data_IF_471565988380
#
_entry.id   IF_471565988380
#
_cell.length_a   1.000
_cell.length_b   1.000
_cell.length_c   1.000
_cell.angle_alpha   90.00
_cell.angle_beta   90.00
_cell.angle_gamma   90.00
#
_symmetry.space_group_name_H-M   'P 1'
#
loop_
_entity.id
_entity.type
_entity.pdbx_description
1 polymer ?
#
# COMPACT_ATOMS: atom_id res chain seq x y z
N UNK A 1 -26.95 20.10 -14.28
CA UNK A 1 -26.97 21.45 -15.18
C UNK A 1 -25.30 21.17 -15.97
N UNK A 2 -25.21 21.56 -17.08
CA UNK A 2 -23.82 21.36 -17.84
C UNK A 2 -23.09 22.20 -17.56
N UNK A 3 -21.51 21.47 -16.75
CA UNK A 3 -20.71 22.58 -16.46
C UNK A 3 -20.47 23.84 -17.58
N UNK A 4 -19.61 24.80 -17.16
CA UNK A 4 -18.81 25.80 -18.35
C UNK A 4 -17.80 24.82 -18.73
N UNK A 5 -17.73 25.40 -19.87
CA UNK A 5 -16.83 24.94 -20.51
C UNK A 5 -14.98 24.82 -20.06
N UNK A 6 -14.66 26.33 -19.07
CA UNK A 6 -14.20 26.11 -18.47
C UNK A 6 -13.52 25.67 -17.08
N UNK A 7 -14.85 24.50 -16.61
CA UNK A 7 -14.75 23.69 -15.04
C UNK A 7 -14.55 22.44 -16.10
N UNK A 8 -14.71 22.11 -17.53
CA UNK A 8 -14.22 20.45 -18.21
C UNK A 8 -12.86 21.16 -18.47
N UNK A 9 -12.35 21.80 -19.02
CA UNK A 9 -10.97 21.70 -19.48
C UNK A 9 -10.37 21.70 -18.08
N UNK A 10 -10.37 21.76 -17.07
CA UNK A 10 -9.60 21.45 -15.56
C UNK A 10 -9.38 20.07 -15.87
N UNK A 11 -10.70 19.32 -15.77
CA UNK A 11 -10.56 17.85 -15.82
C UNK A 11 -9.82 17.13 -17.07
N UNK A 12 -9.60 18.01 -18.05
CA UNK A 12 -8.65 17.31 -19.41
C UNK A 12 -7.16 17.71 -18.98
N UNK A 13 -7.19 18.68 -18.09
CA UNK A 13 -5.36 18.86 -17.44
C UNK A 13 -5.73 18.42 -16.08
N UNK A 14 -6.54 17.60 -15.67
CA UNK A 14 -5.65 16.34 -14.82
C UNK A 14 -5.57 15.33 -15.02
N UNK A 15 -5.65 14.96 -16.13
CA UNK A 15 -5.18 13.49 -17.09
C UNK A 15 -4.35 13.81 -17.94
N UNK A 16 -3.59 14.35 -17.57
CA UNK A 16 -1.98 15.10 -18.54
C UNK A 16 -0.97 14.01 -17.82
N UNK A 17 0.16 13.80 -18.65
CA UNK A 17 1.33 13.16 -18.07
C UNK A 17 1.85 14.08 -17.30
N UNK A 18 2.77 15.29 -17.61
CA UNK A 18 3.19 16.22 -17.34
C UNK A 18 2.73 16.44 -15.68
N UNK A 19 3.11 16.14 -14.69
CA UNK A 19 3.09 16.81 -13.10
C UNK A 19 2.68 18.03 -13.62
N UNK A 20 3.44 18.97 -13.63
CA UNK A 20 3.00 20.69 -13.46
C UNK A 20 1.82 20.75 -14.35
N UNK A 21 1.70 20.22 -15.58
CA UNK A 21 0.27 20.77 -15.89
C UNK A 21 -1.09 20.08 -14.68
N UNK A 22 -1.14 18.83 -14.51
CA UNK A 22 -1.89 18.45 -13.47
C UNK A 22 -1.83 19.04 -12.46
N UNK A 23 -1.11 19.68 -11.83
CA UNK A 23 -0.52 20.51 -10.53
C UNK A 23 -1.36 22.03 -10.71
N UNK A 24 -1.54 22.38 -11.93
CA UNK A 24 -1.98 23.69 -12.37
C UNK A 24 -3.70 23.30 -12.99
N UNK A 25 -3.98 22.02 -13.09
CA UNK A 25 -5.41 22.12 -13.32
C UNK A 25 -6.23 21.62 -11.72
N UNK A 26 -5.37 20.98 -10.87
CA UNK A 26 -5.74 20.82 -9.54
C UNK A 26 -6.24 22.38 -8.95
N UNK A 27 -5.09 23.26 -8.92
CA UNK A 27 -5.30 24.34 -8.03
C UNK A 27 -6.36 25.24 -9.37
N UNK A 28 -6.69 25.30 -10.37
CA UNK A 28 -7.86 25.55 -11.38
C UNK A 28 -8.75 25.57 -10.47
N UNK A 29 -9.20 23.96 -10.76
CA UNK A 29 -10.34 23.71 -10.22
C UNK A 29 -11.06 23.40 -9.44
N UNK A 30 -9.85 23.67 -7.93
CA UNK A 30 -10.33 23.86 -6.49
C UNK A 30 -10.51 25.64 -6.63
N UNK A 31 -9.71 26.45 -7.28
CA UNK A 31 -10.24 27.98 -7.41
C UNK A 31 -11.75 28.28 -7.73
N UNK A 32 -11.81 27.59 -9.22
CA UNK A 32 -13.85 27.40 -9.65
C UNK A 32 -14.44 26.75 -8.39
N UNK A 33 -14.52 25.71 -8.17
CA UNK A 33 -15.14 25.45 -6.87
C UNK A 33 -15.51 26.48 -5.94
N UNK A 34 -14.55 26.89 -5.46
CA UNK A 34 -14.53 28.13 -4.17
C UNK A 34 -15.04 29.46 -4.90
N UNK A 35 -15.20 29.66 -5.99
CA UNK A 35 -15.73 31.28 -7.02
C UNK A 35 -17.12 30.55 -7.09
N UNK A 36 -17.52 29.11 -7.85
CA UNK A 36 -18.87 28.70 -8.16
C UNK A 36 -19.14 27.45 -7.14
N UNK A 37 -19.50 27.56 -6.11
CA UNK A 37 -20.12 26.70 -5.06
C UNK A 37 -21.34 25.43 -6.02
N UNK A 38 -21.68 26.29 -6.76
CA UNK A 38 -22.83 25.54 -7.31
C UNK A 38 -22.32 24.57 -8.26
N UNK A 39 -21.29 24.40 -8.71
CA UNK A 39 -20.21 23.27 -9.22
C UNK A 39 -19.88 22.19 -8.46
N UNK A 40 -19.50 22.65 -7.45
CA UNK A 40 -18.71 21.33 -6.51
C UNK A 40 -19.62 20.14 -6.57
N UNK A 41 -21.14 19.98 -6.58
CA UNK A 41 -21.73 18.57 -6.54
C UNK A 41 -21.32 17.58 -7.70
N UNK A 42 -21.28 18.48 -8.69
CA UNK A 42 -20.94 17.73 -10.12
C UNK A 42 -18.87 17.26 -10.22
N UNK A 43 -18.55 18.51 -9.37
CA UNK A 43 -17.09 18.05 -9.77
C UNK A 43 -16.81 17.08 -9.06
N UNK A 44 -17.13 16.84 -7.60
CA UNK A 44 -16.91 15.81 -6.43
C UNK A 44 -17.31 14.59 -7.66
N UNK A 45 -18.54 14.28 -7.94
CA UNK A 45 -19.00 13.17 -8.60
C UNK A 45 -18.35 12.71 -9.48
N UNK A 46 -17.79 14.03 -10.67
CA UNK A 46 -16.63 13.32 -11.58
C UNK A 46 -15.61 12.92 -11.08
N UNK A 47 -15.02 13.58 -10.39
CA UNK A 47 -13.60 12.69 -9.35
C UNK A 47 -13.75 11.42 -9.00
N UNK A 48 -14.67 11.27 -8.16
CA UNK A 48 -14.73 10.18 -7.71
C UNK A 48 -15.11 8.92 -8.79
N UNK A 49 -16.30 9.36 -9.40
CA UNK A 49 -16.12 8.13 -10.66
C UNK A 49 -15.39 8.72 -11.98
N UNK A 50 -14.40 9.47 -11.93
CA UNK A 50 -12.88 9.43 -12.51
C UNK A 50 -12.01 8.64 -12.16
N UNK A 51 -11.68 8.07 -10.93
CA UNK A 51 -10.97 7.14 -9.95
C UNK A 51 -11.15 5.63 -10.56
N UNK A 52 -12.24 5.73 -11.35
CA UNK A 52 -11.82 3.59 -12.08
C UNK A 52 -11.21 4.43 -13.48
N UNK A 53 -10.84 5.17 -14.04
CA UNK A 53 -10.51 5.16 -15.34
C UNK A 53 -9.24 4.16 -15.69
N UNK A 54 -9.65 3.90 -16.81
CA UNK A 54 -8.17 3.62 -17.40
C UNK A 54 -6.66 3.69 -17.63
N UNK A 55 -6.93 4.98 -17.77
CA UNK A 55 -5.92 5.83 -17.80
C UNK A 55 -5.29 5.97 -16.27
N UNK A 56 -4.04 5.70 -16.05
CA UNK A 56 -3.47 5.80 -14.56
C UNK A 56 -2.73 7.50 -14.53
N UNK A 57 -2.65 8.33 -15.33
CA UNK A 57 -2.54 9.44 -15.46
C UNK A 57 -3.80 10.52 -14.54
N UNK A 58 -4.81 9.78 -14.98
CA UNK A 58 -6.08 10.43 -15.37
C UNK A 58 -6.23 9.66 -13.15
N UNK A 59 -6.26 8.91 -12.86
CA UNK A 59 -6.05 8.20 -11.35
C UNK A 59 -5.36 9.23 -10.93
N UNK A 60 -4.57 9.38 -10.79
CA UNK A 60 -3.71 10.27 -9.71
C UNK A 60 -3.90 11.18 -9.95
N UNK A 61 -4.44 12.28 -11.17
CA UNK A 61 -4.97 13.56 -11.25
C UNK A 61 -6.08 13.82 -10.19
N UNK A 62 -7.18 12.84 -10.51
CA UNK A 62 -8.68 13.13 -9.85
C UNK A 62 -8.29 12.50 -8.28
N UNK A 63 -7.24 11.75 -8.14
CA UNK A 63 -7.34 11.20 -6.55
C UNK A 63 -6.63 12.74 -5.92
N UNK A 64 -5.70 12.74 -6.68
CA UNK A 64 -5.47 14.66 -5.85
C UNK A 64 -5.96 15.56 -5.67
N UNK A 65 -6.99 15.68 -6.75
CA UNK A 65 -7.72 17.22 -6.84
C UNK A 65 -8.74 16.80 -5.66
N UNK A 66 -9.15 15.38 -5.61
CA UNK A 66 -10.68 14.82 -4.55
C UNK A 66 -10.01 15.18 -3.04
N UNK A 67 -8.62 14.58 -3.23
CA UNK A 67 -7.94 14.97 -1.42
C UNK A 67 -8.48 16.58 -1.11
N UNK A 68 -7.58 17.85 -2.05
CA UNK A 68 -8.05 18.88 -1.98
C UNK A 68 -9.11 19.22 -1.46
N UNK A 69 -10.49 18.90 -2.22
CA UNK A 69 -11.88 19.65 -2.57
C UNK A 69 -12.59 18.54 -0.76
N UNK A 70 -11.64 17.69 -0.19
CA UNK A 70 -12.57 17.04 0.71
C UNK A 70 -11.69 17.71 1.87
N UNK A 71 -10.49 18.24 2.13
CA UNK A 71 -9.66 18.97 3.00
C UNK A 71 -10.62 20.21 3.05
N UNK A 72 -11.35 21.13 2.54
CA UNK A 72 -12.04 22.15 2.07
C UNK A 72 -13.63 21.92 2.80
N UNK A 73 -14.37 20.85 2.27
CA UNK A 73 -15.40 20.61 2.05
C UNK A 73 -16.34 19.50 2.65
N UNK A 74 -15.72 18.87 3.55
CA UNK A 74 -15.70 17.59 4.38
C UNK A 74 -17.35 17.60 4.78
N UNK A 75 -17.55 19.06 5.48
CA UNK A 75 -18.80 18.96 6.09
C UNK A 75 -19.84 19.24 5.19
N UNK A 76 -19.96 19.13 3.52
CA UNK A 76 -21.15 18.78 2.76
C UNK A 76 -21.03 17.58 1.72
N UNK A 77 -19.72 17.00 2.13
CA UNK A 77 -19.34 15.61 1.90
C UNK A 77 -19.07 14.50 3.15
N UNK A 78 -19.97 14.00 3.43
CA UNK A 78 -19.37 13.04 4.56
C UNK A 78 -19.20 11.25 3.98
N UNK A 79 -18.11 10.42 4.82
CA UNK A 79 -17.98 9.84 4.59
C UNK A 79 -19.33 8.45 3.34
N UNK A 80 -20.33 9.03 4.72
CA UNK A 80 -21.75 7.77 3.89
C UNK A 80 -21.92 8.35 2.88
N UNK A 81 -22.03 9.90 2.41
CA UNK A 81 -22.45 10.49 1.43
C UNK A 81 -21.35 9.92 -0.16
N UNK A 82 -19.99 10.10 0.58
CA UNK A 82 -19.28 9.27 -0.48
C UNK A 82 -19.21 7.66 -0.94
N UNK A 83 -18.88 6.94 0.30
CA UNK A 83 -19.40 5.76 -0.33
C UNK A 83 -21.00 5.69 -0.84
N UNK A 84 -21.98 6.33 -0.84
CA UNK A 84 -22.92 5.89 -1.00
C UNK A 84 -23.00 6.62 -2.66
N UNK A 85 -22.04 7.23 -2.67
CA UNK A 85 -21.89 7.53 -4.55
C UNK A 85 -21.18 6.47 -4.55
N UNK A 86 -20.32 5.99 -4.26
CA UNK A 86 -19.23 5.13 -5.00
C UNK A 86 -19.97 3.83 -5.48
N UNK A 87 -20.81 3.35 -4.13
CA UNK A 87 -21.33 1.88 -4.23
C UNK A 87 -22.76 2.12 -5.48
N UNK A 88 -23.08 3.12 -5.09
CA UNK A 88 -24.06 3.46 -7.02
C UNK A 88 -23.04 3.94 -8.19
N UNK A 89 -22.15 4.20 -8.44
CA UNK A 89 -21.23 4.49 -9.67
C UNK A 89 -20.44 3.41 -9.83
N UNK A 90 -19.77 2.69 -8.84
CA UNK A 90 -18.52 2.13 -9.08
C UNK A 90 -18.80 0.26 -8.54
N UNK A 91 -19.73 -0.17 -8.92
CA UNK A 91 -20.09 -1.74 -9.18
C UNK A 91 -18.92 -2.15 -8.61
N UNK A 92 -18.66 -3.09 -7.70
CA UNK A 92 -17.66 -3.62 -7.56
C UNK A 92 -18.09 -5.54 -7.85
N UNK A 93 -18.83 -5.72 -8.01
CA UNK A 93 -19.06 -6.99 -8.59
C UNK A 93 -19.28 -6.86 -10.26
N UNK A 94 -19.51 -5.62 -10.85
CA UNK A 94 -19.66 -5.17 -12.15
C UNK A 94 -18.36 -6.72 -12.99
N UNK A 95 -18.93 -7.27 -13.94
CA UNK A 95 -17.80 -8.07 -14.74
C UNK A 95 -16.47 -7.54 -15.81
N UNK A 96 -16.68 -6.60 -16.43
CA UNK A 96 -16.00 -5.46 -16.71
C UNK A 96 -15.11 -4.61 -16.27
N UNK A 97 -15.63 -3.89 -15.09
CA UNK A 97 -15.22 -3.09 -14.72
C UNK A 97 -14.98 -2.64 -13.25
N UNK A 98 -14.99 -4.38 -12.55
CA UNK A 98 -15.00 -4.37 -11.22
C UNK A 98 -13.80 -3.99 -10.98
N UNK A 99 -12.64 -4.74 -11.38
CA UNK A 99 -11.85 -4.36 -11.19
C UNK A 99 -11.04 -2.73 -11.55
N UNK A 100 -11.64 -2.29 -12.17
CA UNK A 100 -10.84 -0.55 -11.97
C UNK A 100 -11.87 0.03 -11.16
N UNK A 101 -13.09 -0.41 -10.85
CA UNK A 101 -13.88 0.00 -9.15
C UNK A 101 -13.48 -0.07 -8.37
N UNK A 102 -12.75 -1.28 -8.33
CA UNK A 102 -11.79 -1.72 -6.85
C UNK A 102 -10.47 -0.79 -6.66
N UNK A 103 -10.31 -0.13 -7.98
CA UNK A 103 -9.23 0.89 -7.71
C UNK A 103 -9.98 1.98 -7.34
N UNK A 104 -10.78 2.14 -8.08
CA UNK A 104 -11.09 3.38 -7.82
C UNK A 104 -12.39 3.49 -5.87
N UNK A 105 -12.51 2.75 -5.49
CA UNK A 105 -12.85 2.54 -3.99
C UNK A 105 -11.79 2.25 -3.24
N UNK A 106 -10.71 1.72 -3.70
CA UNK A 106 -9.41 2.05 -2.51
C UNK A 106 -8.74 3.35 -3.06
N UNK A 107 -8.70 4.19 -3.85
CA UNK A 107 -8.42 5.74 -4.09
C UNK A 107 -9.22 6.29 -3.70
N UNK A 108 -10.46 5.95 -3.38
CA UNK A 108 -11.27 7.15 -2.84
C UNK A 108 -11.18 7.16 -1.30
N UNK A 109 -11.23 5.97 -1.07
CA UNK A 109 -10.69 5.32 0.90
C UNK A 109 -9.17 6.25 0.94
N UNK A 110 -8.42 6.24 0.09
CA UNK A 110 -6.90 7.11 0.47
C UNK A 110 -7.08 8.36 0.40
N UNK A 111 -7.91 8.87 -0.24
CA UNK A 111 -8.46 10.24 -0.42
C UNK A 111 -9.12 11.13 0.52
N UNK A 112 -10.18 10.38 0.66
CA UNK A 112 -10.45 10.53 2.48
C UNK A 112 -9.74 10.51 3.80
N UNK A 113 -8.85 9.66 3.87
CA UNK A 113 -7.53 9.27 4.78
C UNK A 113 -6.70 10.38 4.67
N UNK A 114 -5.88 10.52 3.35
CA UNK A 114 -5.18 11.80 3.39
C UNK A 114 -5.65 13.06 3.43
N UNK A 115 -6.59 13.23 3.70
CA UNK A 115 -7.40 14.57 3.35
C UNK A 115 -7.29 15.59 4.95
N UNK A 116 -7.48 14.19 5.87
CA UNK A 116 -7.19 14.35 7.23
C UNK A 116 -7.76 15.05 7.97
N UNK A 117 -9.00 15.56 7.46
CA UNK A 117 -10.35 15.95 7.74
C UNK A 117 -11.16 15.22 8.73
N UNK A 118 -11.77 14.22 8.28
CA UNK A 118 -12.38 13.07 8.89
C UNK A 118 -12.38 12.72 10.24
N UNK A 119 -12.37 12.57 11.20
CA UNK A 119 -12.86 12.29 12.39
C UNK A 119 -13.64 10.71 12.53
N UNK A 120 -12.84 10.19 12.97
CA UNK A 120 -13.59 8.60 13.80
C UNK A 120 -13.85 7.56 12.36
N UNK A 121 -12.68 8.08 11.63
CA UNK A 121 -13.48 7.56 10.08
C UNK A 121 -12.97 5.89 10.12
N UNK A 122 -11.91 5.67 10.88
CA UNK A 122 -10.58 4.73 10.72
C UNK A 122 -11.56 3.08 10.40
N UNK A 123 -12.59 3.19 11.29
CA UNK A 123 -13.41 1.89 11.49
C UNK A 123 -13.90 1.62 9.98
N UNK A 124 -14.57 2.45 9.57
CA UNK A 124 -15.37 2.47 8.32
C UNK A 124 -14.11 2.28 6.96
N UNK A 125 -13.22 3.07 7.00
CA UNK A 125 -12.21 2.85 6.11
C UNK A 125 -11.55 1.61 6.08
N UNK A 126 -11.08 0.82 7.22
CA UNK A 126 -10.76 -0.89 7.46
C UNK A 126 -12.21 -1.69 6.93
N UNK A 127 -13.33 -1.17 7.37
CA UNK A 127 -14.19 -2.05 6.66
C UNK A 127 -14.14 -2.22 5.44
N UNK A 128 -14.27 -0.80 4.54
CA UNK A 128 -14.21 -0.68 3.09
C UNK A 128 -12.95 -1.71 2.56
N UNK A 129 -11.86 -1.12 3.12
CA UNK A 129 -10.67 -1.21 2.52
C UNK A 129 -10.38 -3.28 2.39
N UNK A 130 -11.00 -3.64 3.26
CA UNK A 130 -11.21 -4.90 4.09
C UNK A 130 -12.15 -5.89 3.32
N UNK A 131 -13.03 -5.13 2.31
CA UNK A 131 -14.01 -5.80 1.62
C UNK A 131 -13.72 -5.78 0.30
N UNK A 132 -12.62 -4.65 -0.40
CA UNK A 132 -12.22 -4.59 -1.78
C UNK A 132 -10.79 -5.21 -1.76
N UNK A 133 -10.60 -5.68 -0.40
CA UNK A 133 -9.61 -6.98 -0.29
C UNK A 133 -10.06 -8.14 -0.84
N UNK A 134 -11.19 -8.75 -0.46
CA UNK A 134 -11.88 -10.09 -0.05
C UNK A 134 -12.77 -10.12 -1.84
N UNK A 135 -12.60 -9.51 -2.23
CA UNK A 135 -13.52 -8.96 -3.53
C UNK A 135 -12.50 -9.13 -4.89
N UNK A 136 -11.03 -8.19 -4.44
CA UNK A 136 -10.34 -7.86 -5.45
C UNK A 136 -8.64 -8.34 -4.68
N UNK A 137 -8.18 -9.48 -4.72
CA UNK A 137 -7.41 -9.79 -3.58
C UNK A 137 -6.29 -8.71 -4.18
N UNK A 138 -5.98 -8.86 -5.99
CA UNK A 138 -4.79 -8.59 -6.55
C UNK A 138 -4.34 -6.86 -6.01
N UNK A 139 -5.48 -6.24 -5.04
CA UNK A 139 -4.83 -5.31 -4.43
C UNK A 139 -4.53 -5.15 -3.35
N UNK A 140 -4.34 -6.27 -2.93
CA UNK A 140 -3.91 -6.46 -1.23
C UNK A 140 -2.59 -6.02 -0.78
N UNK A 141 -1.60 -5.99 -1.59
CA UNK A 141 -0.76 -5.32 -0.77
C UNK A 141 -0.89 -3.46 -1.00
N UNK A 142 -1.97 -2.94 -1.61
CA UNK A 142 -1.62 -1.37 -1.18
C UNK A 142 -3.00 -1.26 -0.35
N UNK A 143 -3.86 -2.17 -0.26
CA UNK A 143 -5.05 -1.85 0.83
C UNK A 143 -4.27 -2.45 2.55
N UNK A 144 -3.59 -3.35 2.71
CA UNK A 144 -2.72 -3.50 3.37
C UNK A 144 -2.13 -2.48 4.01
N UNK A 145 -1.30 -1.66 2.99
CA UNK A 145 -0.56 -0.28 3.22
C UNK A 145 -1.17 0.40 3.61
N UNK A 146 -2.48 0.82 3.00
CA UNK A 146 -3.42 1.97 3.97
C UNK A 146 -3.88 1.43 5.35
N UNK A 147 -4.28 0.11 5.48
CA UNK A 147 -4.61 -0.36 6.68
C UNK A 147 -3.30 -0.07 7.70
N UNK A 148 -2.21 -0.28 7.19
CA UNK A 148 -0.99 -0.12 8.16
C UNK A 148 -0.88 1.59 8.41
N UNK A 149 -1.06 2.39 7.57
CA UNK A 149 -1.19 3.69 7.68
C UNK A 149 -2.23 4.41 8.90
N UNK A 150 -3.22 3.54 8.57
CA UNK A 150 -4.70 3.66 9.53
C UNK A 150 -4.10 3.60 11.08
N UNK A 151 -3.82 2.55 11.11
CA UNK A 151 -3.21 1.69 12.45
C UNK A 151 -2.57 2.71 12.79
N UNK A 152 -0.92 2.47 12.36
CA UNK A 152 0.07 3.47 12.74
C UNK A 152 -0.62 4.73 13.62
N UNK A 153 -0.84 5.74 13.02
CA UNK A 153 -1.84 6.64 13.21
C UNK A 153 -2.25 6.52 14.50
N UNK A 154 -2.47 5.77 15.06
CA UNK A 154 -3.55 5.54 16.34
C UNK A 154 -2.80 4.77 17.17
N UNK A 155 -3.96 5.51 18.84
CA UNK A 155 -3.11 5.16 19.90
C UNK A 155 -3.19 3.13 19.94
N UNK A 156 -2.58 2.90 20.90
CA UNK A 156 -2.47 0.90 21.61
C UNK A 156 -3.86 0.71 21.83
N UNK A 157 -4.19 1.58 22.61
CA UNK A 157 -5.74 0.88 23.05
C UNK A 157 -6.66 0.95 21.83
N UNK A 158 -6.97 2.07 20.81
CA UNK A 158 -7.83 2.31 19.77
C UNK A 158 -7.45 1.29 18.78
N UNK A 159 -5.82 0.47 18.55
CA UNK A 159 -5.66 -0.41 17.34
C UNK A 159 -6.13 -1.36 18.26
N UNK A 160 -6.17 -1.34 19.37
CA UNK A 160 -6.54 -3.46 20.41
C UNK A 160 -8.08 -3.44 20.15
N UNK A 161 -8.77 -2.96 20.16
CA UNK A 161 -10.38 -3.03 19.70
C UNK A 161 -10.63 -2.61 19.04
N UNK A 162 -10.27 -1.89 18.07
CA UNK A 162 -11.07 -1.41 16.53
C UNK A 162 -9.75 -2.29 15.21
N UNK A 163 -8.63 -1.88 15.53
CA UNK A 163 -7.79 -2.83 13.62
C UNK A 163 -7.74 -4.20 14.28
N UNK A 164 -7.13 -4.58 15.34
CA UNK A 164 -6.52 -5.93 15.84
C UNK A 164 -7.64 -7.27 15.25
N UNK A 165 -9.09 -6.44 15.90
CA UNK A 165 -10.20 -7.84 15.66
C UNK A 165 -10.24 -7.81 13.94
N UNK A 166 -10.03 -6.83 13.40
CA UNK A 166 -10.55 -7.05 12.04
C UNK A 166 -9.21 -7.58 11.08
N UNK A 167 -8.11 -7.43 11.62
CA UNK A 167 -7.21 -8.45 11.11
C UNK A 167 -6.44 -9.44 11.84
N UNK A 168 -7.04 -9.89 12.75
CA UNK A 168 -6.13 -10.75 13.63
C UNK A 168 -6.19 -12.11 12.91
N UNK A 169 -7.49 -12.65 12.31
CA UNK A 169 -7.69 -13.83 11.79
C UNK A 169 -6.85 -14.24 10.44
N UNK A 170 -6.31 -12.96 9.76
CA UNK A 170 -5.53 -13.03 8.62
C UNK A 170 -4.18 -12.74 9.20
N UNK A 171 -3.91 -12.46 10.15
CA UNK A 171 -2.43 -12.61 10.67
C UNK A 171 -1.89 -14.06 11.28
N UNK A 172 -2.76 -14.54 11.94
CA UNK A 172 -2.99 -16.16 12.33
C UNK A 172 -2.71 -16.89 11.21
N UNK A 173 -3.60 -16.46 9.86
CA UNK A 173 -3.03 -17.45 8.90
C UNK A 173 -1.85 -17.14 8.03
N UNK A 174 -1.32 -16.35 8.04
CA UNK A 174 -0.50 -15.33 7.03
C UNK A 174 0.67 -16.12 6.85
N UNK A 175 1.52 -16.74 7.74
CA UNK A 175 2.54 -17.62 7.41
C UNK A 175 2.12 -18.70 6.64
N UNK A 176 0.94 -19.58 7.38
CA UNK A 176 0.63 -20.86 6.56
C UNK A 176 -0.35 -20.96 5.21
N UNK A 177 -0.89 -19.88 5.28
CA UNK A 177 -1.78 -19.37 4.04
C UNK A 177 -0.89 -19.07 2.79
N UNK A 178 0.71 -18.79 2.71
CA UNK A 178 1.97 -17.72 2.47
C UNK A 178 1.12 -16.70 2.27
N UNK A 179 0.13 -15.81 2.49
CA UNK A 179 -0.31 -14.47 2.24
C UNK A 179 0.73 -13.83 1.80
N UNK A 180 0.71 -12.73 0.96
CA UNK A 180 2.05 -12.16 1.23
C UNK A 180 1.81 -10.44 1.99
N UNK A 181 0.03 -10.61 1.28
CA UNK A 181 -0.14 -9.15 1.74
C UNK A 181 -0.11 -8.88 3.72
N UNK A 182 -0.61 -10.20 4.38
CA UNK A 182 -0.50 -10.38 5.61
C UNK A 182 0.68 -10.87 6.44
N UNK A 183 2.13 -11.19 5.62
CA UNK A 183 2.95 -11.06 5.93
C UNK A 183 3.71 -9.53 5.96
N UNK A 184 3.67 -9.19 4.91
CA UNK A 184 3.98 -7.44 4.59
C UNK A 184 3.23 -6.91 5.48
N UNK A 185 1.49 -6.60 6.32
CA UNK A 185 1.18 -6.28 7.04
C UNK A 185 1.98 -6.12 8.55
N UNK A 186 1.88 -7.13 9.09
CA UNK A 186 3.02 -7.56 10.09
C UNK A 186 4.11 -6.80 10.09
N UNK A 187 5.19 -6.86 8.98
CA UNK A 187 5.97 -5.97 9.05
C UNK A 187 6.31 -4.81 9.46
N UNK A 188 4.81 -3.59 8.94
CA UNK A 188 4.48 -2.83 8.86
C UNK A 188 4.50 -2.18 10.68
N UNK A 189 3.94 -3.23 10.68
CA UNK A 189 3.00 -2.86 12.30
C UNK A 189 3.98 -3.25 13.63
N UNK A 190 4.93 -3.78 13.00
CA UNK A 190 5.90 -4.81 14.27
C UNK A 190 6.76 -3.57 15.04
N UNK A 191 6.83 -2.22 14.05
CA UNK A 191 7.49 -1.10 15.18
C UNK A 191 6.67 -0.76 16.01
N UNK A 192 5.09 -0.59 15.71
CA UNK A 192 4.44 0.52 16.95
C UNK A 192 3.71 -0.90 17.93
N UNK A 193 3.31 -2.17 17.21
CA UNK A 193 2.60 -2.91 17.90
C UNK A 193 2.98 -4.05 18.02
N UNK A 194 4.33 -4.53 18.48
CA UNK A 194 5.12 -5.47 18.39
C UNK A 194 4.47 -6.90 18.92
N UNK A 195 4.04 -6.65 20.51
CA UNK A 195 3.28 -7.44 21.57
C UNK A 195 2.20 -8.23 20.51
N UNK A 196 1.89 -7.07 19.93
CA UNK A 196 0.38 -7.55 19.52
C UNK A 196 0.67 -8.54 18.18
N UNK A 197 1.20 -8.46 17.50
CA UNK A 197 1.77 -8.73 16.01
C UNK A 197 2.64 -9.94 16.24
N UNK A 198 3.36 -9.79 17.11
CA UNK A 198 4.39 -11.21 18.16
C UNK A 198 3.33 -12.26 18.39
N UNK A 199 2.25 -12.34 18.62
CA UNK A 199 0.99 -13.00 19.18
C UNK A 199 0.61 -14.30 17.70
N UNK A 200 0.78 -13.43 16.49
CA UNK A 200 -0.08 -13.57 15.08
C UNK A 200 1.09 -14.55 14.41
N UNK A 201 2.44 -13.64 14.40
CA UNK A 201 3.37 -14.00 13.58
C UNK A 201 4.65 -14.35 14.28
N UNK A 202 5.16 -15.88 13.98
CA UNK A 202 6.05 -16.33 14.91
C UNK A 202 7.51 -15.79 15.22
N UNK A 203 7.98 -15.45 13.97
CA UNK A 203 9.28 -14.29 13.70
C UNK A 203 9.18 -13.48 14.32
N UNK A 204 8.30 -12.43 14.33
CA UNK A 204 8.33 -11.23 15.21
C UNK A 204 8.41 -11.41 16.51
N UNK A 205 9.18 -10.32 17.58
CA UNK A 205 9.20 -10.73 19.01
C UNK A 205 8.34 -9.54 19.47
N UNK A 206 8.29 -9.62 20.83
CA UNK A 206 7.32 -8.16 21.62
C UNK A 206 8.27 -7.00 21.58
N UNK A 207 9.86 -6.91 21.14
CA UNK A 207 10.32 -6.03 21.30
C UNK A 207 10.45 -5.27 19.77
N UNK A 208 9.62 -5.69 18.77
CA UNK A 208 10.10 -5.60 17.29
C UNK A 208 11.08 -5.91 16.37
N UNK A 209 11.86 -6.69 17.26
CA UNK A 209 12.86 -7.61 15.86
C UNK A 209 12.87 -8.52 15.39
N UNK A 210 13.05 -9.39 14.81
CA UNK A 210 12.73 -10.65 13.99
C UNK A 210 13.77 -11.76 14.25
N UNK A 211 13.11 -12.84 14.67
CA UNK A 211 14.07 -14.10 14.92
C UNK A 211 13.47 -15.26 13.83
N UNK A 212 13.71 -15.31 12.86
CA UNK A 212 13.21 -16.42 12.00
C UNK A 212 13.80 -18.08 12.15
N UNK A 213 12.91 -18.40 12.21
CA UNK A 213 13.13 -20.46 12.72
C UNK A 213 13.33 -20.63 10.77
N UNK A 214 13.83 -21.95 10.81
CA UNK A 214 13.66 -22.78 9.61
C UNK A 214 12.18 -23.09 9.03
N UNK A 215 11.16 -22.85 9.94
CA UNK A 215 9.78 -23.21 9.33
C UNK A 215 9.67 -21.80 8.84
N UNK A 216 9.87 -20.81 9.42
CA UNK A 216 9.34 -19.75 8.92
C UNK A 216 9.82 -19.21 7.66
N UNK A 217 11.55 -19.67 7.38
CA UNK A 217 11.96 -19.27 6.18
C UNK A 217 11.16 -20.20 4.87
N UNK A 218 10.97 -21.71 5.29
CA UNK A 218 10.47 -22.01 4.58
C UNK A 218 8.99 -21.48 4.04
N UNK A 219 7.88 -20.92 5.34
CA UNK A 219 6.84 -20.67 4.32
C UNK A 219 7.38 -19.02 3.89
N UNK A 220 8.09 -18.44 4.38
CA UNK A 220 8.64 -16.79 3.74
C UNK A 220 8.84 -17.35 1.93
N UNK A 221 9.77 -18.24 2.05
CA UNK A 221 10.18 -18.84 0.61
C UNK A 221 9.03 -19.43 -0.94
N UNK A 222 7.91 -20.00 0.23
CA UNK A 222 6.73 -20.14 -0.40
C UNK A 222 5.88 -18.64 -0.51
N UNK A 223 5.76 -17.91 0.32
CA UNK A 223 5.15 -16.05 -0.04
C UNK A 223 5.41 -15.98 -1.29
N UNK A 224 7.16 -15.98 -1.07
CA UNK A 224 8.10 -15.35 -2.23
C UNK A 224 7.89 -15.34 -3.65
N UNK A 225 7.55 -16.98 -3.51
CA UNK A 225 7.09 -17.58 -4.77
C UNK A 225 5.93 -17.49 -5.53
N UNK A 226 4.87 -17.29 -4.24
CA UNK A 226 3.40 -16.68 -5.38
C UNK A 226 2.92 -15.40 -5.40
N UNK A 227 4.45 -14.54 -4.49
CA UNK A 227 4.31 -12.75 -4.79
C UNK A 227 4.20 -12.83 -6.67
N UNK A 228 3.20 -11.57 -6.59
CA UNK A 228 3.19 -10.59 -8.32
C UNK A 228 4.53 -10.17 -8.25
N UNK A 229 4.58 -9.49 -9.44
CA UNK A 229 5.68 -9.10 -9.97
C UNK A 229 5.41 -7.42 -8.87
N UNK A 230 4.35 -7.10 -9.01
CA UNK A 230 3.88 -5.33 -8.34
C UNK A 230 4.20 -5.68 -6.51
N UNK A 231 4.07 -6.74 -6.07
CA UNK A 231 4.27 -7.10 -4.60
C UNK A 231 5.67 -7.20 -4.30
N UNK A 232 6.37 -7.64 -5.20
CA UNK A 232 7.74 -8.06 -4.53
C UNK A 232 8.69 -7.57 -4.42
N UNK A 233 8.75 -6.78 -4.96
CA UNK A 233 9.66 -5.08 -4.79
C UNK A 233 9.67 -4.23 -3.46
N UNK A 234 8.03 -4.14 -2.92
CA UNK A 234 7.87 -3.61 -1.61
C UNK A 234 8.04 -4.55 -0.82
N UNK A 235 7.59 -5.70 -0.72
CA UNK A 235 8.06 -6.91 -0.06
C UNK A 235 9.38 -7.71 0.92
N UNK A 236 10.15 -7.64 -0.69
CA UNK A 236 11.30 -7.80 -0.26
C UNK A 236 12.14 -6.88 0.12
N UNK A 237 11.73 -5.72 0.21
CA UNK A 237 12.63 -4.45 0.41
C UNK A 237 12.45 -4.68 2.01
N UNK A 238 11.31 -5.01 2.41
CA UNK A 238 10.72 -4.33 4.26
C UNK A 238 11.48 -5.89 4.99
N UNK A 239 10.76 -6.66 4.24
CA UNK A 239 11.51 -8.22 4.91
C UNK A 239 12.67 -8.52 5.22
N UNK A 240 13.67 -8.22 3.89
CA UNK A 240 15.46 -7.56 4.02
C UNK A 240 15.93 -6.40 5.05
N UNK A 241 14.93 -5.56 5.06
CA UNK A 241 15.64 -4.43 5.92
C UNK A 241 15.16 -4.79 7.41
N UNK A 242 14.17 -5.65 7.61
CA UNK A 242 13.85 -6.39 9.23
C UNK A 242 14.86 -7.15 9.28
N UNK A 243 15.06 -8.15 8.71
CA UNK A 243 16.25 -9.14 8.76
C UNK A 243 17.39 -8.63 9.02
N UNK A 244 17.72 -7.09 8.53
CA UNK A 244 19.11 -6.53 8.46
C UNK A 244 19.16 -6.39 10.00
N UNK A 245 18.11 -5.24 10.43
CA UNK A 245 17.87 -4.39 11.87
C UNK A 245 18.15 -5.68 12.47
N UNK A 246 17.86 -6.65 12.54
CA UNK A 246 17.90 -8.03 13.39
C UNK A 246 18.94 -8.64 13.49
N UNK A 247 20.05 -8.49 12.75
CA UNK A 247 21.63 -9.20 12.45
C UNK A 247 20.78 -10.21 11.63
N UNK A 248 19.90 -11.07 11.18
CA UNK A 248 19.55 -12.14 10.41
C UNK A 248 19.15 -11.71 8.80
N UNK A 249 20.27 -10.71 8.55
CA UNK A 249 20.05 -10.78 7.03
C UNK A 249 20.70 -12.03 6.33
N UNK A 250 21.60 -12.39 6.43
CA UNK A 250 22.68 -13.19 5.88
C UNK A 250 21.80 -14.56 5.85
N UNK A 251 20.88 -15.05 6.62
CA UNK A 251 19.74 -16.14 6.86
C UNK A 251 18.24 -16.16 6.16
N UNK A 252 18.14 -15.19 6.30
CA UNK A 252 17.08 -14.67 5.13
C UNK A 252 17.13 -14.69 3.47
N UNK A 253 18.28 -13.56 3.24
CA UNK A 253 18.81 -13.52 2.28
C UNK A 253 18.88 -15.16 1.39
N UNK A 254 20.09 -15.74 2.09
CA UNK A 254 20.48 -17.13 1.75
C UNK A 254 19.13 -18.30 1.68
N UNK A 255 18.64 -18.43 2.72
CA UNK A 255 17.78 -19.34 2.34
C UNK A 255 16.32 -19.26 2.12
N UNK A 256 15.58 -17.74 1.56
CA UNK A 256 14.59 -17.00 1.07
C UNK A 256 14.69 -16.42 -0.75
N UNK A 257 15.61 -15.56 -0.14
CA UNK A 257 15.85 -14.44 -1.69
C UNK A 257 16.78 -15.49 -2.35
N UNK A 258 18.19 -16.36 -2.43
CA UNK A 258 18.92 -16.88 -3.19
C UNK A 258 17.94 -18.02 -3.58
N UNK A 259 17.36 -18.70 -2.45
CA UNK A 259 16.83 -19.90 -3.10
C UNK A 259 15.54 -19.33 -4.15
N UNK A 260 14.90 -18.14 -3.83
CA UNK A 260 13.84 -18.13 -5.23
C UNK A 260 14.41 -17.57 -6.21
N UNK A 261 15.47 -16.75 -7.00
CA UNK A 261 15.89 -16.58 -7.36
C UNK A 261 16.71 -17.48 -8.30
N UNK A 262 17.15 -18.29 -7.75
CA UNK A 262 17.90 -19.86 -8.02
C UNK A 262 17.28 -21.02 -8.54
N UNK A 263 15.46 -20.22 -8.11
CA UNK A 263 14.76 -22.01 -8.54
C UNK A 263 14.12 -21.55 -9.89
N UNK A 264 13.79 -23.17 -10.68
CA UNK A 264 12.97 -22.99 -11.84
C UNK A 264 13.57 -22.71 -12.84
N UNK A 265 13.05 -21.72 -13.90
CA UNK A 265 13.86 -21.19 -15.22
C UNK A 265 14.74 -20.68 -15.40
N UNK A 266 16.03 -21.32 -15.81
CA UNK A 266 17.52 -20.06 -16.07
C UNK A 266 17.27 -19.11 -16.71
N UNK A 267 16.34 -19.08 -17.64
CA UNK A 267 16.25 -17.56 -18.44
C UNK A 267 15.54 -16.49 -17.16
N UNK A 268 15.02 -16.94 -16.44
CA UNK A 268 14.28 -16.15 -15.21
C UNK A 268 15.53 -16.60 -14.10
N UNK A 269 16.21 -16.94 -13.60
CA UNK A 269 17.69 -16.85 -12.81
C UNK A 269 18.17 -15.29 -12.84
N UNK A 270 18.56 -15.28 -14.16
CA UNK A 270 19.35 -14.25 -14.12
C UNK A 270 18.45 -12.81 -13.58
N UNK A 271 17.58 -12.48 -14.68
CA UNK A 271 16.57 -11.61 -14.65
C UNK A 271 16.45 -11.14 -12.56
N UNK A 272 15.85 -12.40 -12.10
CA UNK A 272 15.96 -12.17 -10.64
C UNK A 272 17.09 -11.79 -10.08
N UNK A 273 18.23 -12.10 -10.31
CA UNK A 273 19.16 -12.04 -9.44
C UNK A 273 19.47 -10.50 -9.63
N UNK A 274 19.60 -9.69 -10.99
CA UNK A 274 20.07 -8.43 -11.04
C UNK A 274 19.06 -7.78 -10.31
N UNK A 275 17.67 -8.12 -10.81
CA UNK A 275 16.88 -6.94 -9.38
C UNK A 275 16.64 -7.12 -8.15
N UNK A 276 17.23 -8.37 -7.18
CA UNK A 276 17.22 -8.88 -6.32
C UNK A 276 18.70 -7.93 -6.08
N UNK A 277 20.02 -7.83 -6.60
CA UNK A 277 20.79 -6.97 -6.64
C UNK A 277 20.72 -5.50 -6.53
N UNK A 278 20.44 -5.09 -7.37
CA UNK A 278 19.82 -3.76 -7.59
C UNK A 278 18.76 -3.58 -6.17
N UNK A 279 17.98 -3.92 -5.51
CA UNK A 279 17.47 -4.01 -4.22
C UNK A 279 17.97 -3.98 -3.07
N UNK A 280 19.16 -4.97 -2.89
CA UNK A 280 20.35 -5.08 -1.65
C UNK A 280 21.02 -3.90 -1.78
N UNK A 281 21.99 -3.09 -3.23
CA UNK A 281 22.59 -2.52 -3.52
C UNK A 281 21.91 -1.07 -3.25
N UNK A 282 20.73 -0.71 -3.49
CA UNK A 282 20.21 0.84 -3.65
C UNK A 282 19.91 1.11 -2.47
N UNK A 283 19.39 -0.15 -1.14
CA UNK A 283 19.39 -0.23 0.47
C UNK A 283 20.61 0.10 0.98
N UNK A 284 21.77 0.95 0.66
CA UNK A 284 23.06 1.11 0.95
C UNK A 284 23.83 2.39 1.21
N UNK A 285 22.61 3.43 1.54
CA UNK A 285 23.40 4.43 1.87
C UNK A 285 24.48 4.98 2.98
N UNK A 286 24.30 3.21 3.51
CA UNK A 286 25.44 3.84 4.89
C UNK A 286 25.95 2.52 5.36
N UNK A 287 26.40 1.40 4.66
CA UNK A 287 26.82 0.28 5.25
C UNK A 287 28.12 -0.51 4.36
N UNK A 288 28.78 -0.23 3.72
CA UNK A 288 29.61 -0.54 2.98
C UNK A 288 31.13 -1.17 3.74
N UNK A 289 30.93 -1.50 4.91
CA UNK A 289 32.10 -1.92 5.82
C UNK A 289 31.73 -3.39 6.56
N UNK A 290 30.85 -4.09 6.47
CA UNK A 290 30.53 -5.83 6.69
C UNK A 290 31.19 -6.60 5.63
N UNK A 291 31.32 -6.26 4.32
CA UNK A 291 31.91 -7.21 3.48
C UNK A 291 33.28 -7.58 3.27
N UNK A 292 34.36 -6.77 3.80
CA UNK A 292 35.86 -7.04 3.73
C UNK A 292 36.17 -7.46 5.50
N UNK A 293 35.94 -8.91 5.63
CA UNK A 293 36.40 -9.53 6.60
C UNK A 293 36.61 -11.10 5.94
N UNK A 294 37.51 -10.85 5.10
CA UNK A 294 38.37 -12.18 4.89
C UNK A 294 39.06 -13.01 5.88
N UNK A 295 39.07 -13.72 6.36
CA UNK A 295 40.02 -14.76 7.52
C UNK A 295 41.33 -14.89 7.00
N UNK A 296 42.24 -14.14 5.90
CA UNK A 296 43.48 -14.56 5.40
C UNK A 296 43.92 -13.27 5.47
N UNK A 297 44.94 -13.08 6.65
CA UNK A 297 46.04 -12.24 6.74
C UNK A 297 46.56 -12.71 7.84
N UNK A 298 47.13 -14.26 8.09
CA UNK A 298 47.96 -14.28 8.69
C UNK A 298 49.19 -14.82 7.47
N UNK A 299 49.98 -14.30 7.27
CA UNK A 299 51.49 -14.46 6.65
C UNK A 299 52.17 -13.33 6.75
N UNK A 300 53.14 -13.34 7.88
CA UNK A 300 54.44 -12.76 7.82
C UNK A 300 55.36 -12.43 6.85
N UNK A 301 55.67 -11.32 6.70
CA UNK A 301 57.30 -10.71 6.84
C UNK A 301 57.40 -9.23 6.23
#
# INVERSE_FOLDING_TARGET
MRPSEDILSEFYGLVELEAEKRFKAVSRLFSKVKSEPSVQEYCVERLVTGLSSTRAAARFGYSTALVLLLSEYYEQWTIEKLFALADKKLDLHDKDSGGANAIAHHLLACAIFQSGVYEECESILLERELEVYRLHPTLGLTVVQLVAEIAIGMEKKAFKSKVLPAIKSYLDSALSSSSVEFVYLALLLKERFPSYISESVSFIQKDGSCNFSDNDLTFLLLTVKKCDSSALEPFLKLLLASARASGQFSRVYRDVVEKWCTSGDESKVLERIFDTAKLTLSSGDGAHKEVRCSPYSHLSC
#
